data_IF_428821510158
#
_entry.id   IF_428821510158
#
_cell.length_a   1.000
_cell.length_b   1.000
_cell.length_c   1.000
_cell.angle_alpha   90.00
_cell.angle_beta   90.00
_cell.angle_gamma   90.00
#
_symmetry.space_group_name_H-M   'P 1'
#
loop_
_entity.id
_entity.type
_entity.pdbx_description
1 polymer ?
#
# COMPACT_ATOMS: atom_id res chain seq x y z
N UNK A 1 12.79 8.58 -30.08
CA UNK A 1 12.29 8.32 -28.74
C UNK A 1 12.36 9.77 -28.07
N UNK A 2 11.02 10.61 -27.53
CA UNK A 2 10.79 11.64 -26.76
C UNK A 2 11.12 10.85 -25.41
N UNK A 3 11.65 11.79 -24.55
CA UNK A 3 11.83 11.20 -23.45
C UNK A 3 10.55 11.48 -22.77
N UNK A 4 10.03 11.09 -21.53
CA UNK A 4 9.11 11.08 -20.72
C UNK A 4 8.86 12.56 -19.96
N UNK A 5 8.29 13.39 -19.99
CA UNK A 5 7.79 14.82 -19.50
C UNK A 5 8.07 14.29 -17.53
N UNK A 6 6.96 13.40 -17.40
CA UNK A 6 6.70 12.38 -16.10
C UNK A 6 6.81 11.12 -16.00
N UNK A 7 7.09 10.71 -15.27
CA UNK A 7 6.68 9.37 -14.73
C UNK A 7 5.96 9.28 -13.23
N UNK A 8 5.05 8.32 -13.19
CA UNK A 8 4.23 8.18 -11.88
C UNK A 8 3.99 7.04 -11.91
N UNK A 9 4.41 6.38 -10.61
CA UNK A 9 4.95 5.48 -10.14
C UNK A 9 3.65 4.60 -9.19
N UNK A 10 3.50 3.77 -9.22
CA UNK A 10 2.77 2.89 -7.85
C UNK A 10 3.41 2.96 -7.01
N UNK A 11 2.95 2.91 -5.65
CA UNK A 11 3.77 2.95 -4.33
C UNK A 11 3.81 1.30 -3.46
N UNK A 12 3.00 0.44 -3.18
CA UNK A 12 2.46 -0.25 -2.84
C UNK A 12 2.81 -1.80 -3.39
N UNK A 13 4.28 -2.50 -3.43
CA UNK A 13 5.20 -3.10 -4.79
C UNK A 13 5.78 -2.57 -5.34
N UNK A 14 5.86 -1.26 -5.49
CA UNK A 14 6.61 -0.49 -6.40
C UNK A 14 8.33 0.08 -6.31
N UNK A 15 7.54 0.97 -5.09
CA UNK A 15 8.15 2.31 -4.31
C UNK A 15 8.68 1.59 -3.14
N UNK A 16 7.35 0.75 -2.21
CA UNK A 16 8.11 -0.29 -0.83
C UNK A 16 7.31 -1.39 -1.08
N UNK A 17 8.08 -2.28 -0.50
CA UNK A 17 8.07 -3.34 -0.32
C UNK A 17 7.15 -4.10 0.70
N UNK A 18 5.98 -4.27 0.45
CA UNK A 18 4.83 -4.63 0.98
C UNK A 18 4.57 -6.22 1.94
N UNK A 19 6.27 -6.74 1.68
CA UNK A 19 6.10 -8.23 2.26
C UNK A 19 7.40 -7.95 3.23
N UNK A 20 7.86 -6.83 3.54
CA UNK A 20 8.82 -6.34 4.73
C UNK A 20 8.16 -6.38 6.18
N UNK A 21 7.00 -6.25 6.47
CA UNK A 21 6.17 -6.09 7.07
C UNK A 21 5.77 -7.79 7.71
N UNK A 22 6.20 -8.72 7.06
CA UNK A 22 6.72 -10.57 7.00
C UNK A 22 7.76 -10.45 8.01
N UNK A 23 8.95 -9.38 8.34
CA UNK A 23 9.51 -9.72 9.33
C UNK A 23 8.90 -9.82 10.85
N UNK A 24 8.21 -8.53 11.26
CA UNK A 24 7.03 -8.63 12.23
C UNK A 24 6.56 -9.42 12.13
N UNK A 25 5.52 -10.04 11.34
CA UNK A 25 4.76 -10.81 11.41
C UNK A 25 5.28 -12.13 11.97
N UNK A 26 6.71 -12.54 11.56
CA UNK A 26 7.25 -13.79 12.19
C UNK A 26 7.87 -13.57 13.82
N UNK A 27 7.81 -12.28 13.93
CA UNK A 27 7.78 -12.67 15.47
C UNK A 27 7.16 -12.39 16.17
N UNK A 28 5.67 -11.81 15.96
CA UNK A 28 4.43 -12.10 16.65
C UNK A 28 4.00 -13.12 16.26
N UNK A 29 4.25 -14.30 15.29
CA UNK A 29 3.30 -15.39 14.74
C UNK A 29 4.69 -16.22 14.30
N UNK A 30 5.22 -16.78 14.52
CA UNK A 30 6.61 -17.73 14.59
C UNK A 30 6.11 -19.08 13.33
N UNK A 31 6.60 -18.95 12.51
CA UNK A 31 6.97 -19.84 11.69
C UNK A 31 5.71 -19.27 10.44
N UNK A 32 4.58 -18.32 10.55
CA UNK A 32 3.87 -17.62 10.11
C UNK A 32 4.06 -16.83 9.06
N UNK A 33 5.09 -15.76 9.28
CA UNK A 33 5.24 -14.39 8.83
C UNK A 33 5.17 -13.97 7.41
N UNK A 34 5.91 -15.15 6.28
CA UNK A 34 5.51 -15.05 5.13
C UNK A 34 4.34 -15.38 4.96
N UNK A 35 3.66 -16.39 5.51
CA UNK A 35 2.22 -17.03 5.32
C UNK A 35 1.52 -15.61 4.90
N UNK A 36 1.66 -14.75 6.43
CA UNK A 36 0.58 -13.81 7.13
C UNK A 36 0.73 -12.76 6.07
N UNK A 37 2.03 -12.12 5.40
CA UNK A 37 2.07 -11.15 4.77
C UNK A 37 1.66 -11.19 3.08
N UNK A 38 1.96 -12.74 2.65
CA UNK A 38 1.47 -12.90 0.84
C UNK A 38 -0.19 -13.13 1.12
N UNK A 39 -0.80 -13.64 2.35
CA UNK A 39 -2.00 -13.82 1.90
C UNK A 39 -2.84 -12.32 2.79
N UNK A 40 -2.35 -11.56 3.35
CA UNK A 40 -2.35 -9.85 3.65
C UNK A 40 -2.84 -9.75 2.68
N UNK A 41 -1.79 -9.48 1.46
CA UNK A 41 -1.37 -8.70 0.43
C UNK A 41 -2.58 -9.03 -0.69
N UNK A 42 -3.08 -10.40 -0.80
CA UNK A 42 -3.72 -11.04 -1.75
C UNK A 42 -5.20 -10.99 -1.40
N UNK A 43 -5.18 -10.47 -0.06
CA UNK A 43 -6.62 -10.32 0.27
C UNK A 43 -7.26 -8.91 0.31
N UNK A 44 -6.07 -7.68 0.29
CA UNK A 44 -5.84 -6.55 0.18
C UNK A 44 -6.69 -5.76 -1.22
N UNK A 45 -5.98 -6.80 -1.97
CA UNK A 45 -5.79 -6.75 -4.08
C UNK A 45 -7.45 -7.20 -4.09
N UNK A 46 -7.79 -8.25 -3.44
CA UNK A 46 -8.71 -8.81 -4.03
C UNK A 46 -9.81 -7.73 -2.80
N UNK A 47 -10.03 -7.14 -2.15
CA UNK A 47 -11.01 -6.38 -1.41
C UNK A 47 -11.15 -4.34 -2.04
N UNK A 48 -9.61 -4.53 -2.91
CA UNK A 48 -9.55 -3.23 -3.60
C UNK A 48 -10.17 -3.20 -4.70
N UNK A 49 -10.62 -4.58 -5.62
CA UNK A 49 -11.09 -4.97 -6.86
C UNK A 49 -12.60 -5.10 -6.35
N UNK A 50 -13.00 -5.99 -5.75
CA UNK A 50 -14.57 -5.95 -5.66
C UNK A 50 -15.12 -4.95 -5.02
N UNK A 51 -14.65 -3.90 -4.13
CA UNK A 51 -14.98 -2.29 -3.85
C UNK A 51 -15.31 -1.57 -5.48
N UNK A 52 -14.26 -1.39 -6.00
CA UNK A 52 -14.27 -0.79 -7.32
C UNK A 52 -15.38 -1.98 -8.25
N UNK A 53 -15.31 -3.00 -8.78
CA UNK A 53 -16.11 -3.92 -9.34
C UNK A 53 -17.66 -3.72 -9.36
N UNK A 54 -17.78 -4.10 -7.76
CA UNK A 54 -18.95 -4.23 -7.23
C UNK A 54 -20.18 -2.87 -7.19
N UNK A 55 -20.87 -2.79 -8.24
CA UNK A 55 -21.74 -1.38 -8.22
C UNK A 55 -21.20 -0.18 -8.54
N UNK A 56 -20.08 0.25 -8.83
CA UNK A 56 -19.67 1.28 -9.10
C UNK A 56 -18.73 2.00 -8.37
N UNK A 57 -18.60 1.25 -7.48
CA UNK A 57 -18.08 1.91 -6.05
C UNK A 57 -19.42 2.65 -5.23
N UNK A 58 -20.18 2.02 -5.30
CA UNK A 58 -21.08 2.79 -3.88
C UNK A 58 -20.60 2.17 -2.80
N UNK A 59 -19.91 0.69 -2.59
CA UNK A 59 -19.46 0.12 -1.17
C UNK A 59 -17.80 0.71 -1.03
N UNK A 60 -17.76 1.94 -1.49
CA UNK A 60 -16.12 2.37 -1.43
C UNK A 60 -15.94 2.48 -0.21
N UNK A 61 -14.51 2.01 0.35
CA UNK A 61 -14.08 2.23 2.14
C UNK A 61 -13.09 2.82 1.47
N UNK A 62 -12.11 3.42 2.41
CA UNK A 62 -10.35 3.81 2.45
C UNK A 62 -9.40 2.75 2.47
N UNK A 63 -8.33 2.86 1.32
CA UNK A 63 -7.69 1.83 1.07
C UNK A 63 -6.84 1.04 2.86
N UNK A 64 -6.87 1.80 4.21
CA UNK A 64 -6.30 1.75 5.26
C UNK A 64 -7.68 0.86 5.84
N UNK A 65 -9.05 0.95 5.44
CA UNK A 65 -9.63 0.24 6.39
C UNK A 65 -9.79 -1.27 5.31
N UNK A 66 -9.76 -1.58 4.30
CA UNK A 66 -9.55 -2.39 3.17
C UNK A 66 -8.05 -3.53 3.87
N UNK A 67 -6.92 -2.69 4.38
CA UNK A 67 -5.71 -3.21 4.93
C UNK A 67 -6.27 -4.00 5.56
N UNK A 68 -6.90 -3.73 6.74
CA UNK A 68 -7.28 -4.00 8.11
C UNK A 68 -8.04 -5.19 8.27
N UNK A 69 -8.55 -5.01 7.01
CA UNK A 69 -9.83 -5.78 7.41
C UNK A 69 -9.22 -7.38 6.61
N UNK A 70 -8.14 -7.15 5.32
CA UNK A 70 -7.44 -8.15 4.79
C UNK A 70 -6.86 -8.92 6.02
N UNK A 71 -6.15 -7.83 7.16
CA UNK A 71 -4.72 -8.30 7.77
C UNK A 71 -6.02 -9.24 8.61
N UNK A 72 -6.88 -8.82 9.48
CA UNK A 72 -7.95 -9.51 10.26
C UNK A 72 -8.67 -10.81 9.74
N UNK A 73 -8.61 -10.91 8.03
CA UNK A 73 -9.01 -12.42 8.00
C UNK A 73 -7.98 -13.17 7.67
N UNK A 74 -7.06 -12.65 7.29
CA UNK A 74 -5.45 -13.09 7.36
C UNK A 74 -5.28 -14.10 8.85
N UNK A 75 -5.29 -13.40 10.12
CA UNK A 75 -4.82 -13.72 10.83
C UNK A 75 -6.18 -14.69 11.27
N UNK A 76 -7.64 -14.75 11.25
CA UNK A 76 -8.29 -15.38 11.43
C UNK A 76 -8.12 -16.80 10.63
N UNK A 77 -7.58 -16.57 9.65
CA UNK A 77 -7.57 -17.69 8.92
C UNK A 77 -6.49 -18.68 9.15
N UNK A 78 -5.50 -18.32 9.10
CA UNK A 78 -3.58 -18.53 8.98
C UNK A 78 -3.43 -18.49 11.40
N UNK A 79 -4.09 -18.27 12.05
CA UNK A 79 -4.25 -18.32 13.25
C UNK A 79 -5.46 -19.03 14.39
N UNK A 80 -5.57 -20.27 14.27
CA UNK A 80 -6.56 -20.80 15.12
C UNK A 80 -7.28 -19.64 16.36
N UNK A 81 -6.35 -19.57 16.92
CA UNK A 81 -6.71 -18.94 18.02
C UNK A 81 -7.13 -17.43 17.84
N UNK A 82 -6.57 -16.85 17.02
CA UNK A 82 -7.74 -15.47 16.42
C UNK A 82 -8.78 -15.27 16.28
N UNK A 83 -9.38 -16.72 15.92
CA UNK A 83 -11.16 -16.96 15.51
C UNK A 83 -11.84 -16.76 17.05
N UNK A 84 -11.06 -17.39 17.96
CA UNK A 84 -12.11 -17.62 19.26
C UNK A 84 -11.64 -16.51 20.11
N UNK A 85 -10.91 -15.87 20.13
CA UNK A 85 -10.01 -14.49 20.87
C UNK A 85 -9.44 -13.52 20.22
N UNK A 86 -10.15 -12.43 19.33
CA UNK A 86 -9.39 -11.52 18.63
C UNK A 86 -9.29 -10.83 19.59
N UNK A 87 -9.54 -10.78 20.61
CA UNK A 87 -8.82 -9.30 21.91
C UNK A 87 -7.70 -10.03 22.15
N UNK A 88 -7.45 -10.61 22.50
CA UNK A 88 -5.93 -11.19 22.53
C UNK A 88 -5.23 -11.04 21.13
N UNK A 89 -5.86 -10.78 20.21
CA UNK A 89 -5.05 -11.10 18.79
C UNK A 89 -4.81 -9.74 18.16
N UNK A 90 -5.94 -8.40 19.05
CA UNK A 90 -6.20 -7.31 18.30
C UNK A 90 -4.85 -6.35 18.50
N UNK A 91 -4.09 -6.17 19.73
CA UNK A 91 -2.85 -5.21 19.95
C UNK A 91 -2.08 -5.59 18.99
N UNK A 92 -1.84 -7.20 17.98
CA UNK A 92 -0.97 -7.88 17.65
C UNK A 92 -1.21 -7.34 16.27
N UNK A 93 -2.53 -7.33 15.62
CA UNK A 93 -3.15 -6.47 14.52
C UNK A 93 -2.30 -4.92 14.37
N UNK A 94 -2.74 -4.46 15.61
CA UNK A 94 -2.67 -2.93 15.44
C UNK A 94 -1.04 -3.02 14.95
N UNK A 95 0.18 -3.65 16.13
CA UNK A 95 1.65 -3.30 15.82
C UNK A 95 1.41 -3.87 13.95
N UNK A 96 0.86 -4.99 13.67
CA UNK A 96 1.41 -4.88 11.90
C UNK A 96 1.02 -3.42 11.58
N UNK A 97 -0.56 -3.10 11.40
CA UNK A 97 -1.06 -1.99 10.83
C UNK A 97 0.21 -0.90 10.87
N UNK A 98 0.76 -0.74 12.19
CA UNK A 98 1.45 0.24 12.12
C UNK A 98 2.60 0.22 11.73
N UNK A 99 3.55 -1.35 11.44
CA UNK A 99 4.91 -1.62 10.73
C UNK A 99 4.23 -1.18 9.05
N UNK A 100 2.94 -1.46 8.61
CA UNK A 100 2.48 -1.17 7.27
C UNK A 100 2.57 0.30 6.62
N UNK A 101 2.32 1.17 7.93
CA UNK A 101 2.37 2.69 7.25
C UNK A 101 4.00 2.71 7.17
N UNK A 102 4.96 1.69 8.20
CA UNK A 102 6.75 2.41 7.24
C UNK A 102 6.97 1.08 6.84
N UNK A 103 6.90 0.88 5.89
CA UNK A 103 7.83 -0.26 4.76
C UNK A 103 8.86 0.29 4.44
N UNK A 104 9.93 -0.40 3.97
CA UNK A 104 10.51 -0.66 3.27
C UNK A 104 10.45 -0.12 1.86
N UNK A 105 11.55 1.03 1.81
CA UNK A 105 11.49 0.94 0.17
C UNK A 105 12.21 0.45 -0.03
N UNK A 106 12.10 0.01 -1.82
CA UNK A 106 13.19 -0.37 -2.78
C UNK A 106 15.10 -0.05 -2.66
N UNK A 107 15.52 -0.48 -2.15
CA UNK A 107 16.98 0.20 -2.06
C UNK A 107 17.54 0.99 -3.26
N UNK A 108 17.10 0.42 -4.51
CA UNK A 108 17.11 1.32 -5.64
C UNK A 108 16.44 2.91 -5.95
N UNK A 109 15.05 2.93 -5.73
CA UNK A 109 14.43 3.95 -5.49
C UNK A 109 15.37 5.67 -5.73
N UNK A 110 15.58 5.80 -4.46
CA UNK A 110 16.45 6.80 -4.29
C UNK A 110 17.46 7.17 -5.32
N UNK A 111 18.00 6.52 -5.73
CA UNK A 111 18.79 6.50 -6.95
C UNK A 111 18.33 6.57 -8.18
N UNK A 112 16.91 6.15 -8.89
CA UNK A 112 16.40 6.35 -9.60
C UNK A 112 15.72 7.51 -9.48
N UNK A 113 14.87 7.98 -8.49
CA UNK A 113 14.12 9.18 -8.24
C UNK A 113 15.04 10.44 -8.45
N UNK A 114 16.69 9.94 -8.18
CA UNK A 114 17.76 11.04 -8.94
C UNK A 114 18.08 11.26 -9.70
N UNK A 115 18.06 10.37 -10.80
CA UNK A 115 18.73 9.84 -11.95
C UNK A 115 17.87 11.02 -13.03
N UNK A 116 15.85 10.68 -12.31
CA UNK A 116 14.95 11.06 -12.94
C UNK A 116 14.61 12.49 -12.82
N UNK A 117 15.05 13.08 -11.85
CA UNK A 117 14.83 14.90 -11.40
C UNK A 117 16.12 14.94 -12.34
N UNK A 118 16.93 14.78 -12.40
CA UNK A 118 18.70 15.27 -12.73
C UNK A 118 18.49 15.41 -14.06
N UNK A 119 17.80 14.79 -14.83
CA UNK A 119 17.18 14.98 -16.29
C UNK A 119 15.77 15.81 -16.18
N UNK A 120 15.58 16.26 -15.03
CA UNK A 120 13.91 17.43 -15.93
C UNK A 120 12.78 16.26 -15.93
N UNK A 121 12.90 15.24 -15.61
CA UNK A 121 11.66 14.21 -15.40
C UNK A 121 10.94 14.55 -14.15
N UNK A 122 9.45 15.25 -14.11
CA UNK A 122 8.44 15.16 -13.10
C UNK A 122 8.15 13.62 -12.65
N UNK A 123 8.43 13.66 -11.21
CA UNK A 123 7.93 12.68 -10.42
C UNK A 123 7.07 12.76 -9.65
N UNK A 124 5.98 11.22 -9.62
CA UNK A 124 5.01 11.38 -8.65
C UNK A 124 4.67 9.95 -8.46
N UNK A 125 4.06 9.44 -7.45
CA UNK A 125 3.01 8.86 -7.28
C UNK A 125 1.49 8.91 -7.51
N UNK A 126 1.32 7.83 -8.12
CA UNK A 126 -0.19 7.45 -8.13
C UNK A 126 -0.55 6.16 -7.59
N UNK A 127 -1.46 6.12 -6.50
CA UNK A 127 -1.84 5.44 -5.36
C UNK A 127 -3.24 4.61 -5.14
N UNK A 128 -3.87 3.46 -4.83
CA UNK A 128 -5.14 3.48 -3.97
C UNK A 128 -4.63 4.10 -2.76
N UNK A 129 -3.57 3.66 -1.74
CA UNK A 129 -3.17 4.74 -0.78
C UNK A 129 -3.74 5.86 -0.17
N UNK A 130 -4.85 5.95 1.04
CA UNK A 130 -5.15 7.11 1.25
C UNK A 130 -3.53 8.60 1.62
N UNK A 131 -3.84 9.73 1.54
CA UNK A 131 -3.42 10.50 0.99
C UNK A 131 -2.13 10.18 2.77
N UNK A 132 -2.46 10.08 3.71
CA UNK A 132 -1.87 9.92 4.83
C UNK A 132 -0.91 8.99 5.07
N UNK A 133 -1.54 7.79 4.67
CA UNK A 133 -0.81 6.26 4.27
C UNK A 133 0.55 6.79 3.75
N UNK A 134 0.79 7.80 2.03
CA UNK A 134 1.48 7.74 1.19
C UNK A 134 2.16 8.99 2.09
N UNK A 135 2.16 9.94 2.48
CA UNK A 135 2.60 10.96 3.22
C UNK A 135 3.47 10.25 4.26
N UNK A 136 2.89 9.06 5.17
CA UNK A 136 3.79 8.39 6.11
C UNK A 136 4.71 7.77 5.44
N UNK A 137 4.49 7.09 4.29
CA UNK A 137 5.19 5.96 3.68
C UNK A 137 6.69 6.89 3.21
N UNK A 138 6.31 7.77 2.25
CA UNK A 138 7.53 8.77 1.75
C UNK A 138 8.25 9.12 2.61
N UNK A 139 7.97 9.89 3.61
CA UNK A 139 8.41 10.23 4.73
C UNK A 139 9.30 9.29 5.27
N UNK A 140 8.66 8.04 5.81
CA UNK A 140 9.22 6.94 6.64
C UNK A 140 10.49 6.53 5.96
N UNK A 141 10.44 6.24 4.25
CA UNK A 141 11.34 5.95 3.28
C UNK A 141 12.52 6.66 3.07
N UNK A 142 12.69 8.19 3.64
CA UNK A 142 13.50 9.03 3.31
C UNK A 142 13.48 9.72 1.76
N UNK A 143 11.82 9.43 1.39
CA UNK A 143 12.03 9.63 -0.60
C UNK A 143 11.33 11.27 -0.50
N UNK A 144 11.28 12.06 0.66
CA UNK A 144 10.56 13.65 0.70
C UNK A 144 11.50 14.27 0.00
N UNK A 145 11.09 15.10 -0.83
CA UNK A 145 11.86 15.98 -1.86
C UNK A 145 12.41 15.25 -3.37
N UNK A 146 12.08 14.33 -3.42
CA UNK A 146 12.31 13.43 -4.64
C UNK A 146 11.05 13.28 -5.02
N UNK A 147 10.02 13.50 -5.04
CA UNK A 147 8.72 13.58 -5.24
C UNK A 147 7.87 14.23 -5.50
N UNK A 148 7.87 14.82 -6.80
CA UNK A 148 6.94 16.17 -7.32
C UNK A 148 5.55 16.28 -6.61
N UNK A 149 4.74 14.83 -7.10
CA UNK A 149 3.51 14.31 -6.68
C UNK A 149 3.50 13.15 -5.93
N UNK A 150 2.32 13.30 -4.77
CA UNK A 150 1.87 12.76 -4.37
C UNK A 150 0.14 12.12 -4.62
N UNK A 151 -0.47 11.44 -4.86
CA UNK A 151 -1.85 11.15 -5.64
C UNK A 151 -2.26 9.79 -5.31
N UNK A 152 -3.17 10.21 -4.41
CA UNK A 152 -4.35 8.90 -4.10
C UNK A 152 -5.33 9.20 -4.78
N UNK A 153 -5.85 7.75 -5.04
CA UNK A 153 -7.27 7.50 -5.55
C UNK A 153 -8.09 7.68 -4.86
N UNK A 154 -8.54 7.87 -3.55
CA UNK A 154 -9.35 7.96 -2.52
C UNK A 154 -10.41 9.72 -3.08
N UNK A 155 -9.35 10.69 -3.45
CA UNK A 155 -11.04 11.55 -3.58
C UNK A 155 -11.88 10.84 -4.98
N UNK A 156 -11.91 9.77 -5.43
CA UNK A 156 -12.41 9.68 -6.78
C UNK A 156 -13.58 8.27 -6.03
N UNK A 157 -13.02 7.91 -4.86
CA UNK A 157 -14.12 6.98 -4.25
C UNK A 157 -13.55 5.46 -5.46
N UNK A 158 -12.40 5.60 -6.06
CA UNK A 158 -12.57 4.47 -7.14
C UNK A 158 -10.87 3.86 -7.39
N UNK A 159 -10.90 2.56 -6.90
CA UNK A 159 -8.84 2.07 -7.33
C UNK A 159 -8.85 1.76 -8.34
N UNK A 160 -7.26 1.74 -8.77
CA UNK A 160 -7.02 1.30 -10.13
C UNK A 160 -7.37 -0.15 -9.86
N UNK A 161 -7.80 -0.98 -11.23
CA UNK A 161 -7.45 -0.62 -12.61
C UNK A 161 -9.16 0.61 -12.72
N UNK A 162 -9.96 1.07 -12.16
CA UNK A 162 -11.11 2.06 -12.67
C UNK A 162 -9.99 3.37 -13.87
N UNK A 163 -10.64 3.96 -14.63
CA UNK A 163 -9.87 4.88 -15.53
C UNK A 163 -10.13 6.15 -14.47
N UNK A 164 -11.47 6.22 -13.91
CA UNK A 164 -10.71 7.48 -13.10
C UNK A 164 -10.09 7.74 -12.38
N UNK A 165 -9.46 6.87 -11.81
CA UNK A 165 -8.10 6.89 -10.99
C UNK A 165 -7.16 6.99 -11.67
N UNK A 166 -6.95 6.71 -13.04
CA UNK A 166 -5.66 7.20 -13.41
C UNK A 166 -5.59 8.34 -14.48
N UNK A 167 -6.72 8.73 -14.52
CA UNK A 167 -7.29 10.19 -14.98
C UNK A 167 -7.28 11.19 -13.75
N UNK A 168 -6.42 11.25 -12.51
CA UNK A 168 -6.12 11.97 -11.32
C UNK A 168 -4.36 11.86 -12.21
N UNK A 169 -3.75 10.99 -12.62
CA UNK A 169 -2.72 11.38 -13.22
C UNK A 169 -1.81 12.49 -14.31
N UNK A 170 -3.44 12.52 -14.81
CA UNK A 170 -3.36 13.82 -16.12
C UNK A 170 -3.74 14.99 -16.27
N UNK A 171 -3.81 15.69 -14.66
CA UNK A 171 -4.19 16.50 -14.64
C UNK A 171 -2.66 17.81 -13.78
#
# INVERSE_FOLDING_TARGET
MENPRAVLFDAYGTLFDVYSVGLLAEQLYPGLGAAISRQWRDKQIEYTRLVTTSNAGAHYRPFWDLTERALRHTLKTLVPAARTDWAAHAPLAARLMNQYRHLSAFPENREVLQALRERGVTTGILSNGDADMLGIAVRSAGLDGLLDHVISADPVRLFKTHPAAYALGEQ
#
